data_IF_330296166617
#
_entry.id   IF_330296166617
#
_cell.length_a   1.000
_cell.length_b   1.000
_cell.length_c   1.000
_cell.angle_alpha   90.00
_cell.angle_beta   90.00
_cell.angle_gamma   90.00
#
_symmetry.space_group_name_H-M   'P 1'
#
loop_
_entity.id
_entity.type
_entity.pdbx_description
1 polymer ?
#
# COMPACT_ATOMS: atom_id res chain seq x y z
N UNK A 1 -4.80 -21.85 39.12
CA UNK A 1 -3.85 -20.89 39.20
C UNK A 1 -4.00 -19.39 38.27
N UNK A 2 -4.41 -18.68 38.90
CA UNK A 2 -4.62 -16.87 38.75
C UNK A 2 -3.81 -16.04 37.78
N UNK A 3 -3.71 -16.30 36.74
CA UNK A 3 -2.57 -15.21 35.95
C UNK A 3 -3.25 -14.09 36.01
N UNK A 4 -3.28 -12.87 36.49
CA UNK A 4 -3.69 -11.43 36.23
C UNK A 4 -2.87 -11.04 36.31
N UNK A 5 -2.59 -10.40 35.28
CA UNK A 5 -1.22 -9.62 34.87
C UNK A 5 -1.76 -8.33 34.55
N UNK A 6 -1.28 -7.56 35.92
CA UNK A 6 -1.65 -6.01 35.75
C UNK A 6 -1.68 -5.07 34.02
N UNK A 7 -1.90 -4.40 33.93
CA UNK A 7 -1.91 -3.61 32.81
C UNK A 7 -1.56 -1.98 33.21
N UNK A 8 -0.28 -1.56 32.39
CA UNK A 8 0.10 -0.33 33.03
C UNK A 8 -1.24 0.94 32.93
N UNK A 9 -0.99 1.55 33.47
CA UNK A 9 -2.15 2.90 33.17
C UNK A 9 -1.90 3.64 31.97
N UNK A 10 -2.69 4.06 31.37
CA UNK A 10 -2.56 4.36 29.85
C UNK A 10 -2.35 5.97 30.25
N UNK A 11 -0.93 6.33 29.55
CA UNK A 11 -0.86 8.05 29.83
C UNK A 11 -1.70 8.89 29.57
N UNK A 12 -1.39 10.05 30.18
CA UNK A 12 -1.91 11.06 29.58
C UNK A 12 -2.72 11.70 28.46
N UNK A 13 -3.65 12.20 27.84
CA UNK A 13 -4.95 12.41 28.18
C UNK A 13 -5.63 11.04 28.96
N UNK A 14 -5.42 10.14 28.54
CA UNK A 14 -6.55 8.93 28.99
C UNK A 14 -6.96 8.53 29.94
N UNK A 15 -8.26 8.91 30.53
CA UNK A 15 -8.49 8.59 32.23
C UNK A 15 -8.83 7.13 31.76
N UNK A 16 -8.12 6.49 33.21
CA UNK A 16 -8.48 4.53 33.15
C UNK A 16 -10.03 4.82 33.47
N UNK A 17 -11.15 4.29 32.55
CA UNK A 17 -12.23 4.14 32.53
C UNK A 17 -11.96 2.16 32.46
N UNK A 18 -13.28 1.87 33.80
CA UNK A 18 -12.93 -0.03 34.37
C UNK A 18 -14.22 0.13 32.81
N UNK A 19 -13.88 -1.08 32.31
CA UNK A 19 -14.95 -1.58 31.16
C UNK A 19 -14.57 -3.06 31.54
N UNK A 20 -15.96 -3.78 30.97
CA UNK A 20 -16.23 -5.29 31.06
C UNK A 20 -16.59 -5.62 29.58
N UNK A 21 -15.92 -6.37 29.12
CA UNK A 21 -17.13 -6.84 27.74
C UNK A 21 -16.91 -8.55 27.78
N UNK A 22 -18.11 -8.42 26.71
CA UNK A 22 -18.70 -9.91 26.82
C UNK A 22 -19.20 -10.52 25.38
N UNK A 23 -18.71 -11.53 24.93
CA UNK A 23 -19.34 -11.70 23.51
C UNK A 23 -20.91 -11.83 23.65
N UNK A 24 -21.14 -11.25 22.27
CA UNK A 24 -22.69 -11.16 22.30
C UNK A 24 -23.40 -10.35 22.50
N UNK A 25 -24.63 -9.93 22.33
CA UNK A 25 -25.55 -8.45 22.52
C UNK A 25 -25.72 -9.09 23.93
N UNK A 26 -25.67 -8.26 24.92
CA UNK A 26 -25.51 -8.30 26.75
C UNK A 26 -26.50 -6.83 26.94
N UNK A 27 -26.99 -7.00 27.84
CA UNK A 27 -27.19 -5.40 28.86
C UNK A 27 -26.07 -5.14 29.67
N UNK A 28 -25.93 -4.53 30.05
CA UNK A 28 -24.93 -3.85 30.97
C UNK A 28 -25.33 -4.24 32.43
N UNK A 29 -24.39 -4.78 33.56
CA UNK A 29 -24.54 -4.87 34.45
C UNK A 29 -24.72 -3.21 35.20
N UNK A 30 -25.67 -3.20 36.25
CA UNK A 30 -25.14 -1.85 37.31
C UNK A 30 -24.16 -1.30 37.76
N UNK A 31 -23.94 -0.32 37.38
CA UNK A 31 -22.24 0.59 37.86
C UNK A 31 -21.57 0.70 36.42
N UNK A 32 -21.96 -0.16 35.64
CA UNK A 32 -20.93 0.10 34.00
C UNK A 32 -21.92 0.25 32.85
N UNK A 33 -22.57 1.86 33.25
CA UNK A 33 -23.94 1.95 32.14
C UNK A 33 -23.58 2.63 30.35
N UNK A 34 -22.58 2.96 30.42
CA UNK A 34 -21.57 3.20 29.39
C UNK A 34 -21.38 2.12 28.37
N UNK A 35 -22.31 1.64 27.09
CA UNK A 35 -22.68 0.80 26.12
C UNK A 35 -21.80 0.93 25.00
N UNK A 36 -20.95 0.23 24.77
CA UNK A 36 -20.58 0.10 23.55
C UNK A 36 -20.63 -0.97 22.60
N UNK A 37 -20.63 -1.50 21.28
CA UNK A 37 -20.91 -2.62 20.48
C UNK A 37 -19.62 -2.83 19.46
N UNK A 38 -18.90 -3.48 19.55
CA UNK A 38 -17.75 -3.83 18.73
C UNK A 38 -18.00 -5.69 17.71
N UNK A 39 -17.19 -5.45 16.86
CA UNK A 39 -16.90 -6.52 16.23
C UNK A 39 -15.34 -7.18 15.77
N UNK A 40 -15.66 -8.38 16.74
CA UNK A 40 -14.09 -9.02 16.38
C UNK A 40 -13.54 -9.59 14.96
N UNK A 41 -14.74 -9.81 14.07
CA UNK A 41 -14.29 -10.10 12.36
C UNK A 41 -15.06 -9.28 11.61
N UNK A 42 -14.88 -9.32 10.57
CA UNK A 42 -15.89 -9.21 9.24
C UNK A 42 -15.73 -10.17 8.82
N UNK A 43 -16.77 -10.59 7.56
CA UNK A 43 -17.04 -11.85 6.52
C UNK A 43 -17.28 -10.60 5.78
N UNK A 44 -16.10 -10.74 5.02
CA UNK A 44 -15.40 -10.24 3.17
C UNK A 44 -16.47 -10.52 1.86
N UNK A 45 -17.59 -9.98 1.81
CA UNK A 45 -18.15 -10.60 0.84
C UNK A 45 -18.11 -9.80 -0.32
N UNK A 46 -17.18 -8.52 -0.55
CA UNK A 46 -17.13 -7.80 -1.44
C UNK A 46 -16.98 -8.96 -2.69
N UNK A 47 -16.53 -8.73 -3.92
CA UNK A 47 -15.62 -9.17 -5.16
C UNK A 47 -15.48 -7.70 -6.08
N UNK A 48 -14.38 -8.34 -6.57
CA UNK A 48 -13.67 -6.98 -7.94
C UNK A 48 -14.50 -7.45 -8.55
N UNK A 49 -15.13 -6.46 -9.52
CA UNK A 49 -15.93 -6.26 -10.66
C UNK A 49 -15.09 -6.22 -11.59
N UNK A 50 -14.25 -7.41 -12.76
CA UNK A 50 -13.54 -7.02 -13.86
C UNK A 50 -11.88 -7.94 -13.31
N UNK A 51 -11.09 -7.93 -14.65
CA UNK A 51 -10.07 -8.19 -14.08
C UNK A 51 -9.14 -6.85 -14.45
N UNK A 52 -8.24 -7.03 -13.74
CA UNK A 52 -6.87 -5.91 -13.89
C UNK A 52 -5.92 -5.87 -15.40
N UNK A 53 -6.98 -5.64 -16.02
CA UNK A 53 -6.25 -5.28 -17.29
C UNK A 53 -5.20 -3.89 -17.14
N UNK A 54 -3.92 -4.43 -17.66
CA UNK A 54 -3.13 -3.22 -17.71
C UNK A 54 -3.13 -2.89 -19.01
N UNK A 55 -3.56 -1.52 -19.38
CA UNK A 55 -4.08 -1.05 -20.77
C UNK A 55 -2.62 -1.22 -21.31
N UNK A 56 -2.14 -2.01 -21.86
CA UNK A 56 -1.78 -2.33 -23.59
C UNK A 56 -1.21 -0.58 -24.20
N UNK A 57 -0.83 0.09 -23.46
CA UNK A 57 -0.27 1.78 -23.52
C UNK A 57 1.20 1.72 -23.64
N UNK A 58 2.03 2.07 -24.78
CA UNK A 58 2.65 3.07 -25.55
C UNK A 58 3.81 3.16 -24.36
N UNK A 59 4.71 2.41 -23.62
CA UNK A 59 5.61 2.07 -22.92
C UNK A 59 6.64 3.43 -24.24
N UNK A 60 7.40 4.04 -23.88
CA UNK A 60 8.23 4.92 -24.56
C UNK A 60 9.55 4.76 -23.91
N UNK A 61 9.82 3.97 -24.56
CA UNK A 61 11.40 3.55 -23.87
C UNK A 61 11.98 4.77 -24.58
N UNK A 62 12.65 5.69 -23.87
CA UNK A 62 13.62 6.52 -24.07
C UNK A 62 15.29 6.78 -23.64
N UNK A 63 16.38 7.23 -23.96
CA UNK A 63 17.38 6.93 -23.84
C UNK A 63 18.46 7.79 -24.08
N UNK A 64 19.37 8.55 -23.26
CA UNK A 64 20.65 8.93 -24.61
C UNK A 64 21.72 7.85 -23.98
N UNK A 65 22.89 7.96 -25.20
CA UNK A 65 23.41 7.13 -25.79
C UNK A 65 24.55 7.96 -25.22
N UNK A 66 25.91 8.07 -24.18
CA UNK A 66 27.00 9.09 -24.59
C UNK A 66 28.35 8.29 -25.02
N UNK A 67 28.68 8.93 -25.88
CA UNK A 67 30.27 8.17 -26.24
C UNK A 67 31.28 8.65 -25.91
N UNK A 68 32.41 8.15 -25.97
CA UNK A 68 33.50 9.05 -25.42
C UNK A 68 34.80 8.29 -26.27
N UNK A 69 35.99 9.89 -26.52
CA UNK A 69 36.83 9.15 -27.18
C UNK A 69 38.28 8.23 -26.12
N UNK A 70 37.79 8.10 -25.37
CA UNK A 70 38.65 7.84 -24.34
C UNK A 70 38.14 6.33 -23.75
N UNK A 71 39.31 5.33 -22.41
CA UNK A 71 38.49 4.21 -22.27
C UNK A 71 37.98 4.79 -20.86
N UNK A 72 37.27 4.09 -20.25
CA UNK A 72 36.29 3.90 -18.76
C UNK A 72 35.74 5.30 -18.76
N UNK A 73 35.39 5.51 -19.91
CA UNK A 73 33.77 6.84 -20.13
C UNK A 73 34.62 7.99 -19.92
N UNK A 74 35.84 8.46 -20.06
CA UNK A 74 36.41 9.81 -19.92
C UNK A 74 36.94 10.65 -21.37
N UNK A 75 36.85 11.96 -21.31
CA UNK A 75 37.04 12.65 -22.57
C UNK A 75 35.68 13.03 -22.96
N UNK A 76 36.19 13.89 -24.14
CA UNK A 76 35.09 14.67 -24.60
C UNK A 76 33.99 13.81 -25.07
N UNK A 77 32.87 14.27 -25.02
CA UNK A 77 31.48 13.13 -25.31
C UNK A 77 30.61 13.62 -26.28
N UNK A 78 30.18 13.19 -26.67
CA UNK A 78 28.76 13.08 -28.26
C UNK A 78 27.34 12.44 -27.60
N UNK A 79 26.35 13.56 -26.96
CA UNK A 79 24.92 12.61 -26.88
C UNK A 79 24.31 11.96 -28.25
N UNK A 80 23.91 10.85 -28.63
CA UNK A 80 23.22 10.48 -29.60
C UNK A 80 21.81 10.31 -28.84
N UNK A 81 20.95 10.51 -29.10
CA UNK A 81 19.21 10.80 -28.77
C UNK A 81 19.03 9.46 -30.01
N UNK A 82 18.06 8.67 -29.38
CA UNK A 82 17.09 8.18 -30.01
C UNK A 82 16.77 8.63 -31.24
N UNK A 83 16.77 8.02 -32.54
CA UNK A 83 16.64 8.34 -33.83
C UNK A 83 15.82 7.41 -34.36
N UNK A 84 14.69 7.50 -35.28
CA UNK A 84 13.83 6.20 -35.62
C UNK A 84 14.92 5.47 -36.84
N UNK A 85 16.44 5.83 -36.82
CA UNK A 85 17.09 4.99 -37.83
C UNK A 85 18.36 4.74 -37.30
N UNK A 86 18.81 3.85 -37.59
CA UNK A 86 19.96 2.90 -37.17
C UNK A 86 21.36 3.86 -37.52
N UNK A 87 22.24 3.77 -36.46
CA UNK A 87 23.88 4.47 -36.84
C UNK A 87 24.53 3.24 -37.21
N UNK A 88 25.05 3.28 -38.68
CA UNK A 88 25.56 1.88 -38.92
C UNK A 88 26.88 2.07 -38.88
N UNK A 89 27.66 3.62 -38.52
CA UNK A 89 29.12 3.87 -38.61
C UNK A 89 29.43 5.27 -37.31
N UNK A 90 29.89 4.43 -36.01
CA UNK A 90 30.33 5.08 -34.98
C UNK A 90 31.69 4.86 -34.52
N UNK A 91 32.46 5.57 -34.13
CA UNK A 91 33.62 5.12 -33.68
C UNK A 91 34.49 5.91 -32.37
N UNK A 92 33.96 4.91 -31.28
CA UNK A 92 34.14 5.34 -29.79
C UNK A 92 35.56 4.76 -29.29
N UNK A 93 35.75 4.77 -27.83
CA UNK A 93 36.59 3.88 -27.20
C UNK A 93 36.15 3.13 -26.12
N UNK A 94 34.45 4.14 -25.81
CA UNK A 94 33.83 3.57 -24.24
C UNK A 94 32.65 4.44 -24.08
N UNK A 95 31.19 3.65 -24.28
CA UNK A 95 30.15 4.22 -24.38
C UNK A 95 29.46 3.86 -23.30
N UNK A 96 28.27 5.11 -22.92
CA UNK A 96 27.31 4.74 -21.51
C UNK A 96 26.33 5.18 -21.54
N UNK A 97 24.99 4.18 -21.63
CA UNK A 97 23.82 4.10 -22.06
C UNK A 97 22.77 4.42 -20.68
N UNK A 98 22.10 5.56 -20.64
CA UNK A 98 21.09 5.81 -20.04
C UNK A 98 19.47 5.62 -20.52
N UNK A 99 18.81 4.15 -19.93
CA UNK A 99 17.55 4.51 -20.25
C UNK A 99 16.70 4.56 -19.92
N UNK A 100 15.64 5.02 -19.94
CA UNK A 100 14.57 6.14 -19.64
C UNK A 100 13.44 5.54 -20.09
N UNK A 101 12.14 4.38 -19.62
CA UNK A 101 11.34 4.21 -19.58
C UNK A 101 9.85 5.15 -19.31
N UNK A 102 9.28 5.77 -19.73
CA UNK A 102 7.80 6.24 -19.44
C UNK A 102 6.75 5.18 -19.46
N UNK A 103 5.99 5.27 -18.84
CA UNK A 103 5.26 4.15 -18.65
C UNK A 103 5.43 3.06 -17.76
N UNK A 104 4.65 2.80 -16.47
CA UNK A 104 4.18 1.81 -15.60
C UNK A 104 2.70 1.66 -16.46
N UNK A 105 2.33 0.10 -15.87
CA UNK A 105 0.86 -0.52 -15.96
C UNK A 105 0.08 0.63 -14.91
N UNK A 106 -0.76 1.66 -16.31
CA UNK A 106 -1.97 2.39 -15.16
C UNK A 106 -3.05 0.77 -14.70
N UNK A 107 -2.95 0.67 -13.61
CA UNK A 107 -3.87 0.00 -13.14
C UNK A 107 -5.23 0.71 -13.01
N UNK A 108 -6.07 -0.26 -13.99
CA UNK A 108 -7.88 0.23 -14.18
C UNK A 108 -8.44 0.11 -12.70
N UNK A 109 -8.93 1.10 -11.97
CA UNK A 109 -9.68 1.02 -11.10
C UNK A 109 -10.93 0.25 -10.88
N UNK A 110 -10.37 -0.82 -10.63
CA UNK A 110 -11.74 -1.99 -10.53
C UNK A 110 -13.03 -1.25 -9.24
N UNK A 111 -14.40 -1.35 -9.76
CA UNK A 111 -15.02 -1.28 -8.81
C UNK A 111 -15.50 -2.42 -7.81
N UNK A 112 -15.28 -2.62 -6.72
CA UNK A 112 -15.56 -3.51 -5.75
C UNK A 112 -17.22 -3.93 -5.97
N UNK A 113 -18.25 -4.64 -6.06
CA UNK A 113 -19.42 -4.78 -5.55
C UNK A 113 -19.97 -5.72 -4.25
N UNK A 114 -20.54 -5.42 -3.48
CA UNK A 114 -20.71 -6.90 -2.10
C UNK A 114 -20.52 -5.60 -1.14
N UNK A 115 -20.75 -6.57 -0.06
CA UNK A 115 -20.94 -6.01 1.56
C UNK A 115 -20.09 -6.59 1.95
N UNK A 116 -19.61 -5.59 3.40
CA UNK A 116 -18.40 -6.29 4.47
C UNK A 116 -19.69 -6.47 5.50
N UNK A 117 -19.85 -7.90 6.13
CA UNK A 117 -20.58 -7.69 7.24
C UNK A 117 -19.70 -7.91 8.47
N UNK A 118 -19.98 -7.06 9.01
CA UNK A 118 -19.35 -7.25 10.53
C UNK A 118 -20.27 -8.71 11.45
N UNK A 119 -18.92 -9.71 11.78
CA UNK A 119 -19.28 -10.81 12.51
C UNK A 119 -18.84 -10.63 14.08
N UNK A 120 -19.30 -11.81 14.90
CA UNK A 120 -19.18 -12.07 15.80
C UNK A 120 -19.00 -10.53 17.45
N UNK A 121 -20.01 -10.37 17.12
CA UNK A 121 -20.56 -8.93 18.47
C UNK A 121 -19.41 -9.36 19.73
N UNK A 122 -19.59 -8.34 20.31
CA UNK A 122 -18.79 -7.93 21.53
C UNK A 122 -19.49 -6.55 21.96
N UNK A 123 -20.06 -7.37 23.13
CA UNK A 123 -20.55 -5.55 24.32
C UNK A 123 -19.63 -5.38 25.22
N UNK A 124 -18.98 -4.30 25.01
CA UNK A 124 -18.47 -3.59 26.07
C UNK A 124 -19.06 -2.30 27.13
N UNK A 125 -19.34 -2.68 28.36
CA UNK A 125 -19.73 -1.83 29.18
C UNK A 125 -18.56 -1.41 30.15
N UNK A 126 -18.50 -0.08 30.18
CA UNK A 126 -17.63 0.96 30.58
C UNK A 126 -18.69 1.59 31.94
N UNK A 127 -17.96 1.78 33.17
CA UNK A 127 -18.09 3.01 34.66
C UNK A 127 -18.22 4.47 33.42
N UNK A 128 -19.34 4.77 34.22
CA UNK A 128 -19.72 6.53 33.83
C UNK A 128 -18.26 7.19 34.02
#
# INVERSE_FOLDING_TARGET
>A
ETDHACAPAPAPPFEPSLCITRRGTHGCPEGYQEKTTLFSSWEEGRTCNGECTCATGLAHCSGALEIFQASACAGSTASVWQADTCITSLTFASASYAATTDDGCIASSLGTSGTVTPSEIFTICCTP
#
